data_IF_800579176243
#
_entry.id   IF_800579176243
#
_cell.length_a   1.000
_cell.length_b   1.000
_cell.length_c   1.000
_cell.angle_alpha   90.00
_cell.angle_beta   90.00
_cell.angle_gamma   90.00
#
_symmetry.space_group_name_H-M   'P 1'
#
loop_
_entity.id
_entity.type
_entity.pdbx_description
1 polymer ?
#
# COMPACT_ATOMS: atom_id res chain seq x y z
N UNK A 1 21.45 -22.70 3.99
CA UNK A 1 21.95 -22.29 2.30
C UNK A 1 20.85 -21.29 2.37
N UNK A 2 21.76 -20.67 1.02
CA UNK A 2 21.32 -19.20 0.68
C UNK A 2 20.42 -19.35 -0.76
N UNK A 3 20.24 -18.42 -1.27
CA UNK A 3 19.32 -18.35 -2.17
C UNK A 3 18.89 -17.11 -2.59
N UNK A 4 18.18 -16.72 -3.93
CA UNK A 4 17.16 -15.66 -4.10
C UNK A 4 15.90 -15.96 -3.12
N UNK A 5 15.00 -15.09 -2.74
CA UNK A 5 13.47 -14.94 -2.25
C UNK A 5 12.76 -14.20 -2.38
N UNK A 6 12.04 -14.04 -2.51
CA UNK A 6 10.41 -12.97 -2.83
C UNK A 6 9.93 -12.53 -1.25
N UNK A 7 10.16 -11.20 -0.68
CA UNK A 7 9.79 -10.61 0.28
C UNK A 7 8.78 -9.96 0.08
N UNK A 8 7.76 -9.33 0.72
CA UNK A 8 6.47 -8.02 0.62
C UNK A 8 5.79 -8.08 2.25
N UNK A 9 5.22 -6.87 2.25
CA UNK A 9 4.24 -6.72 2.95
C UNK A 9 3.23 -6.64 2.65
N UNK A 10 2.27 -6.81 3.07
CA UNK A 10 0.24 -6.75 2.96
C UNK A 10 -0.16 -5.45 3.35
N UNK A 11 -0.74 -4.56 2.64
CA UNK A 11 -1.52 -4.42 1.45
C UNK A 11 -0.03 -3.93 0.76
N UNK A 12 0.43 -4.50 -0.55
CA UNK A 12 0.87 -3.64 -1.50
C UNK A 12 0.02 -3.03 -2.78
N UNK A 13 0.37 -1.49 -2.69
CA UNK A 13 0.15 -0.84 -3.43
C UNK A 13 0.71 0.00 -4.80
N UNK A 14 1.82 -0.29 -4.92
CA UNK A 14 2.58 -0.02 -5.99
C UNK A 14 3.69 -1.42 -6.44
N UNK A 15 4.52 -1.51 -7.78
CA UNK A 15 4.98 -2.99 -8.15
C UNK A 15 6.33 -2.89 -7.49
N UNK A 16 6.89 -1.31 -6.57
CA UNK A 16 8.05 -1.66 -6.14
C UNK A 16 8.11 -2.61 -5.02
N UNK A 17 6.46 -2.39 -3.94
CA UNK A 17 6.77 -3.41 -2.75
C UNK A 17 6.68 -4.79 -2.70
N UNK A 18 6.79 -5.47 -4.07
CA UNK A 18 7.52 -6.99 -4.08
C UNK A 18 8.71 -6.64 -4.27
N UNK A 19 9.83 -7.69 -3.72
CA UNK A 19 10.98 -7.14 -3.66
C UNK A 19 11.96 -8.93 -3.50
N UNK A 20 12.71 -9.02 -4.91
CA UNK A 20 13.73 -10.42 -4.72
C UNK A 20 14.94 -9.71 -4.04
N UNK A 21 15.06 -10.70 -3.08
CA UNK A 21 16.28 -10.66 -2.08
C UNK A 21 17.25 -11.55 -2.11
N UNK A 22 18.51 -11.17 -1.47
CA UNK A 22 19.16 -12.75 -1.90
C UNK A 22 19.07 -13.24 -0.29
N UNK A 23 18.49 -13.97 0.21
CA UNK A 23 18.76 -14.71 1.75
C UNK A 23 20.03 -15.27 1.96
N UNK A 24 21.13 -14.74 2.54
CA UNK A 24 21.98 -15.29 3.00
C UNK A 24 22.15 -15.73 4.76
N UNK A 25 23.04 -17.23 4.58
CA UNK A 25 23.03 -18.23 5.65
C UNK A 25 23.92 -17.19 6.98
N UNK A 26 23.65 -16.80 7.89
CA UNK A 26 24.37 -16.44 8.69
C UNK A 26 24.66 -16.97 10.09
N UNK A 27 25.77 -17.80 10.46
CA UNK A 27 25.97 -18.59 11.87
C UNK A 27 25.36 -18.08 12.71
N UNK A 28 26.43 -16.90 13.04
CA UNK A 28 26.00 -15.88 14.47
C UNK A 28 24.28 -15.69 14.21
N UNK A 29 23.55 -15.69 13.33
CA UNK A 29 21.77 -15.22 13.77
C UNK A 29 21.73 -16.60 14.48
N UNK A 30 21.83 -18.07 13.76
CA UNK A 30 21.54 -19.20 14.11
C UNK A 30 20.07 -19.59 15.22
N UNK A 31 20.36 -18.40 16.17
CA UNK A 31 19.24 -18.40 17.54
C UNK A 31 18.30 -17.72 17.31
N UNK A 32 17.91 -16.71 15.91
CA UNK A 32 16.80 -16.11 15.55
C UNK A 32 16.01 -17.32 14.91
N UNK A 33 14.65 -17.48 15.65
CA UNK A 33 13.98 -18.52 14.88
C UNK A 33 12.61 -17.82 14.59
N UNK A 34 12.17 -17.97 13.52
CA UNK A 34 10.71 -17.32 13.08
C UNK A 34 10.46 -16.00 12.53
N UNK A 35 11.45 -15.59 12.25
CA UNK A 35 12.16 -13.67 12.17
C UNK A 35 12.84 -13.61 10.90
N UNK A 36 12.22 -12.92 9.93
CA UNK A 36 13.35 -12.52 8.68
C UNK A 36 13.82 -11.52 9.74
N UNK A 37 15.57 -11.02 9.23
CA UNK A 37 16.42 -10.78 9.77
C UNK A 37 17.19 -9.76 8.45
N UNK A 38 16.87 -8.27 8.60
CA UNK A 38 17.01 -7.53 7.75
C UNK A 38 18.12 -7.20 8.05
N UNK A 39 19.49 -6.51 7.06
CA UNK A 39 20.72 -6.01 7.32
C UNK A 39 20.59 -4.23 7.88
N UNK A 40 21.24 -3.90 8.92
CA UNK A 40 21.01 -2.87 9.21
C UNK A 40 22.08 -1.77 8.27
N UNK A 41 22.47 -2.19 7.51
CA UNK A 41 23.55 -1.42 7.07
C UNK A 41 23.03 -1.30 5.61
N UNK A 42 23.13 -0.01 4.69
CA UNK A 42 22.40 0.01 3.03
C UNK A 42 22.18 1.45 2.85
N UNK A 43 21.77 1.50 1.67
CA UNK A 43 21.26 2.64 1.22
C UNK A 43 20.02 3.19 1.63
N UNK A 44 19.00 2.18 1.87
CA UNK A 44 17.82 2.60 2.16
C UNK A 44 17.25 1.07 3.24
N UNK A 45 16.39 0.76 4.02
CA UNK A 45 16.47 -0.05 4.88
C UNK A 45 15.19 -0.64 4.24
N UNK A 46 15.76 -2.53 4.20
CA UNK A 46 14.91 -2.87 3.00
C UNK A 46 12.77 -3.57 3.52
N UNK A 47 12.54 -2.89 5.13
CA UNK A 47 11.34 -2.77 5.51
C UNK A 47 10.99 -1.30 4.98
N UNK A 48 11.35 -0.63 5.01
CA UNK A 48 10.45 0.87 3.78
C UNK A 48 10.92 0.69 2.55
N UNK A 49 11.23 -0.48 2.16
CA UNK A 49 11.29 -0.59 0.17
C UNK A 49 10.08 -1.19 0.15
N UNK A 50 9.32 -1.60 1.17
CA UNK A 50 8.09 -2.90 1.24
C UNK A 50 6.95 -1.90 1.94
N UNK A 51 6.22 -0.98 1.03
CA UNK A 51 4.95 -0.94 1.62
C UNK A 51 5.12 0.05 2.83
N UNK A 52 6.05 0.72 2.91
CA UNK A 52 6.60 1.75 3.97
C UNK A 52 6.98 1.07 4.96
N UNK A 53 7.57 -0.02 5.02
CA UNK A 53 7.06 -1.22 6.28
C UNK A 53 8.53 -0.66 7.47
N UNK A 54 8.55 -1.14 8.85
CA UNK A 54 9.30 -0.66 9.70
C UNK A 54 9.15 -1.56 10.65
N UNK A 55 9.67 -2.05 11.78
CA UNK A 55 10.11 -3.41 12.57
C UNK A 55 9.40 -2.94 14.29
N UNK A 56 8.41 -2.07 13.77
CA UNK A 56 7.27 -2.61 15.06
C UNK A 56 6.41 -3.40 15.18
N UNK A 57 6.24 -4.20 14.74
CA UNK A 57 5.61 -5.56 14.51
C UNK A 57 4.78 -6.28 12.98
N UNK A 58 5.14 -5.58 12.09
CA UNK A 58 5.34 -5.95 10.74
C UNK A 58 5.43 -7.09 10.94
N UNK A 59 4.39 -8.11 9.69
CA UNK A 59 4.91 -9.03 9.04
C UNK A 59 5.35 -9.09 7.59
N UNK A 60 5.91 -9.92 7.20
CA UNK A 60 6.16 -10.20 6.09
C UNK A 60 5.60 -11.72 4.94
N UNK A 61 5.50 -11.66 3.97
CA UNK A 61 5.27 -12.65 3.11
C UNK A 61 6.77 -13.05 2.51
N UNK A 62 7.00 -14.26 2.77
CA UNK A 62 8.12 -14.72 2.15
C UNK A 62 8.03 -16.18 1.59
N UNK A 63 8.81 -16.01 0.15
CA UNK A 63 8.12 -16.99 -1.11
C UNK A 63 9.69 -17.47 -1.64
N UNK A 64 9.96 -18.77 -1.53
CA UNK A 64 10.88 -19.53 -1.45
C UNK A 64 10.46 -20.28 -3.63
N UNK A 65 9.32 -20.40 -3.51
CA UNK A 65 9.17 -20.61 -5.09
C UNK A 65 9.10 -20.07 -6.20
N UNK A 66 10.39 -20.67 -7.13
CA UNK A 66 11.50 -19.92 -8.06
C UNK A 66 9.68 -19.75 -9.48
N UNK A 67 8.62 -20.54 -9.32
CA UNK A 67 7.46 -19.82 -10.29
C UNK A 67 7.17 -18.63 -9.73
N UNK A 68 7.23 -18.07 -8.45
CA UNK A 68 6.75 -16.90 -8.41
C UNK A 68 8.03 -15.94 -8.58
N UNK A 69 9.31 -15.53 -8.89
CA UNK A 69 10.26 -15.26 -8.60
C UNK A 69 9.79 -13.86 -9.90
N UNK A 70 10.29 -12.78 -9.62
CA UNK A 70 10.25 -11.55 -10.61
C UNK A 70 11.69 -11.47 -11.39
N UNK A 71 11.62 -11.15 -12.31
CA UNK A 71 12.51 -11.09 -13.00
C UNK A 71 13.81 -10.10 -12.66
N UNK A 72 13.12 -8.72 -12.24
CA UNK A 72 13.83 -7.49 -11.57
C UNK A 72 12.82 -7.18 -10.59
N UNK A 73 13.63 -5.92 -9.31
CA UNK A 73 12.86 -4.87 -8.36
C UNK A 73 12.50 -4.10 -9.51
N UNK A 74 11.17 -3.57 -9.27
CA UNK A 74 11.06 -2.36 -9.70
C UNK A 74 11.34 -1.23 -8.43
N UNK A 75 11.68 0.16 -8.88
CA UNK A 75 11.91 1.41 -7.90
C UNK A 75 10.67 1.05 -7.18
N UNK A 76 11.75 1.31 -5.43
CA UNK A 76 10.73 1.25 -4.05
C UNK A 76 10.02 2.88 -4.28
N UNK A 77 8.74 2.58 -3.79
CA UNK A 77 8.00 3.75 -3.93
C UNK A 77 8.47 4.52 -2.53
N UNK A 78 8.26 5.84 -2.78
CA UNK A 78 8.77 6.85 -1.62
C UNK A 78 7.61 6.96 -0.51
N UNK A 79 7.59 6.17 0.36
CA UNK A 79 6.27 5.87 1.52
C UNK A 79 7.49 7.50 2.82
N UNK A 80 7.82 8.52 2.44
CA UNK A 80 8.10 9.33 3.31
C UNK A 80 7.17 10.62 3.33
N UNK A 81 6.75 9.97 4.27
CA UNK A 81 5.24 11.64 4.71
C UNK A 81 5.77 12.89 4.77
N UNK A 82 5.39 14.00 4.14
CA UNK A 82 5.79 15.13 4.36
C UNK A 82 5.54 15.68 5.70
N UNK A 83 6.80 16.33 6.61
CA UNK A 83 6.87 16.85 8.21
C UNK A 83 5.88 17.76 8.21
N UNK A 84 5.28 16.87 9.18
CA UNK A 84 3.81 17.39 9.99
C UNK A 84 4.25 18.60 11.05
N UNK A 85 4.11 20.12 11.25
CA UNK A 85 4.60 20.52 12.85
C UNK A 85 3.50 20.22 13.26
N UNK A 86 3.76 19.89 14.14
CA UNK A 86 2.76 19.35 15.33
C UNK A 86 2.23 20.56 16.21
N UNK A 87 0.74 20.97 15.94
CA UNK A 87 0.08 21.67 16.74
C UNK A 87 0.60 21.88 18.38
N UNK A 88 0.23 23.01 19.17
CA UNK A 88 0.76 22.80 20.26
C UNK A 88 -0.34 22.18 21.20
N UNK A 89 -0.65 21.77 21.49
CA UNK A 89 -2.41 20.96 22.57
C UNK A 89 -1.97 21.90 23.57
N UNK A 90 -3.02 22.35 23.84
CA UNK A 90 -4.10 23.09 24.69
C UNK A 90 -4.24 22.00 25.90
N UNK A 91 -4.01 22.10 27.16
CA UNK A 91 -4.21 20.69 27.92
C UNK A 91 -5.40 21.23 28.60
N UNK A 92 -6.37 22.24 28.55
CA UNK A 92 -7.35 22.64 28.55
C UNK A 92 -8.68 22.20 27.73
N UNK A 93 -8.00 21.95 26.26
CA UNK A 93 -8.87 21.87 25.34
C UNK A 93 -8.50 20.67 24.73
N UNK A 94 -8.04 19.93 25.57
CA UNK A 94 -7.67 18.04 24.82
C UNK A 94 -8.81 17.46 25.28
N UNK A 95 -9.76 17.36 25.67
CA UNK A 95 -10.97 16.76 25.56
C UNK A 95 -11.76 16.89 24.44
N UNK A 96 -11.74 18.34 24.31
CA UNK A 96 -12.85 19.26 22.84
C UNK A 96 -11.76 18.62 21.79
N UNK A 97 -10.77 18.74 21.42
CA UNK A 97 -9.74 18.38 20.09
C UNK A 97 -9.49 17.08 19.82
N UNK A 98 -9.83 16.24 20.84
CA UNK A 98 -9.87 14.72 21.21
C UNK A 98 -11.25 14.22 20.45
N UNK A 99 -12.71 14.90 20.74
CA UNK A 99 -13.70 14.87 20.30
C UNK A 99 -13.87 15.23 18.69
N UNK A 100 -13.28 16.75 18.39
CA UNK A 100 -13.45 16.81 17.30
C UNK A 100 -12.73 15.87 16.05
N UNK A 101 -11.28 15.80 16.43
CA UNK A 101 -10.19 15.07 15.86
C UNK A 101 -11.11 13.02 15.58
N UNK A 102 -11.67 12.95 16.53
CA UNK A 102 -12.93 11.61 16.38
C UNK A 102 -13.69 11.84 15.35
N UNK A 103 -14.49 12.64 15.75
CA UNK A 103 -16.06 12.76 14.64
C UNK A 103 -14.94 13.31 13.18
N UNK A 104 -14.13 14.17 13.35
CA UNK A 104 -13.01 14.54 11.73
C UNK A 104 -12.76 12.94 10.98
N UNK A 105 -11.92 12.16 11.41
CA UNK A 105 -11.69 10.57 11.71
C UNK A 105 -12.72 9.95 11.27
N UNK A 106 -13.52 9.69 11.37
CA UNK A 106 -14.71 8.70 11.57
C UNK A 106 -15.58 8.97 10.37
N UNK A 107 -15.55 10.84 9.73
CA UNK A 107 -15.92 11.56 8.71
C UNK A 107 -15.74 11.30 7.46
N UNK A 108 -13.92 11.22 7.48
CA UNK A 108 -13.21 11.23 6.40
C UNK A 108 -12.50 9.96 6.33
N UNK A 109 -12.38 8.93 6.90
CA UNK A 109 -12.06 7.23 6.42
C UNK A 109 -12.37 6.95 5.56
N UNK A 110 -11.63 6.67 4.64
CA UNK A 110 -11.80 6.53 3.06
C UNK A 110 -10.63 4.91 2.71
N UNK A 111 -9.95 4.78 3.52
CA UNK A 111 -8.87 3.89 2.97
C UNK A 111 -9.47 2.64 2.57
N UNK A 112 -10.69 2.54 2.91
CA UNK A 112 -11.23 0.89 2.26
C UNK A 112 -11.60 1.30 0.64
N UNK A 113 -12.24 2.61 0.61
CA UNK A 113 -12.68 3.03 -0.61
C UNK A 113 -11.52 3.43 -1.72
N UNK A 114 -10.45 3.67 -1.26
CA UNK A 114 -9.20 4.38 -2.08
C UNK A 114 -8.50 2.64 -2.04
N UNK A 115 -8.61 1.56 -1.60
CA UNK A 115 -7.97 0.19 -1.78
C UNK A 115 -8.94 -0.26 -2.45
N UNK A 116 -10.27 -0.12 -2.43
CA UNK A 116 -10.98 -0.27 -3.96
C UNK A 116 -11.10 -0.28 -4.84
N UNK A 117 -10.56 1.18 -5.40
CA UNK A 117 -10.49 1.98 -6.33
C UNK A 117 -9.36 1.55 -7.15
N UNK A 118 -8.07 1.88 -6.11
CA UNK A 118 -6.98 1.00 -6.74
C UNK A 118 -7.00 -0.62 -7.17
N UNK A 119 -7.86 -1.40 -6.81
CA UNK A 119 -8.15 -2.76 -7.26
C UNK A 119 -9.02 -2.68 -8.48
N UNK A 120 -9.84 -1.87 -8.49
CA UNK A 120 -10.39 -1.69 -9.96
C UNK A 120 -9.65 -0.86 -10.90
N UNK A 121 -9.09 0.00 -11.07
CA UNK A 121 -8.13 0.92 -11.41
C UNK A 121 -6.86 0.18 -12.05
N UNK A 122 -5.88 -0.69 -11.23
CA UNK A 122 -5.01 -1.44 -11.76
C UNK A 122 -5.63 -2.47 -12.31
N UNK A 123 -6.77 -3.04 -12.02
CA UNK A 123 -7.30 -4.35 -13.51
C UNK A 123 -7.66 -3.60 -15.04
N UNK A 124 -8.49 -2.39 -14.89
CA UNK A 124 -8.47 -1.90 -15.97
C UNK A 124 -7.33 -1.26 -16.80
N UNK A 125 -6.53 0.10 -16.12
CA UNK A 125 -5.41 0.86 -16.47
C UNK A 125 -4.57 0.50 -16.65
N UNK A 126 -4.11 -0.98 -15.70
CA UNK A 126 -2.72 -1.65 -15.60
C UNK A 126 -2.19 -0.40 -14.08
N UNK A 127 -1.38 -1.79 -13.10
CA UNK A 127 -0.25 -1.06 -12.22
C UNK A 127 0.18 0.02 -12.40
N UNK A 128 1.07 0.13 -13.38
CA UNK A 128 1.60 1.26 -13.54
C UNK A 128 1.39 2.68 -14.28
N UNK A 129 -0.40 2.57 -14.28
CA UNK A 129 -0.77 3.75 -14.74
C UNK A 129 -0.69 4.86 -13.89
N UNK A 130 -0.75 6.23 -14.08
CA UNK A 130 -0.72 7.35 -13.55
C UNK A 130 -1.53 7.66 -12.45
N UNK A 131 -2.80 6.98 -13.17
CA UNK A 131 -4.21 6.98 -11.88
C UNK A 131 -3.83 6.16 -11.02
N UNK A 132 -3.11 4.85 -10.64
CA UNK A 132 -3.37 3.98 -10.14
C UNK A 132 -2.36 4.39 -9.04
N UNK A 133 -0.93 5.04 -9.49
CA UNK A 133 -0.01 5.91 -8.86
C UNK A 133 -0.47 7.03 -7.40
N UNK A 134 -1.67 7.84 -8.51
CA UNK A 134 -1.97 8.76 -7.74
C UNK A 134 -3.10 8.11 -6.26
N UNK A 135 -3.36 6.78 -6.52
CA UNK A 135 -4.34 6.06 -6.31
C UNK A 135 -3.51 5.66 -4.73
N UNK A 136 -2.15 5.23 -5.20
CA UNK A 136 -0.73 5.01 -4.28
C UNK A 136 -1.05 5.84 -3.46
N UNK A 137 -0.25 7.36 -3.83
CA UNK A 137 -0.14 8.33 -2.69
C UNK A 137 -1.38 8.60 -1.54
N UNK A 138 -2.63 8.46 -2.43
CA UNK A 138 -3.70 8.93 -1.16
C UNK A 138 -4.09 7.83 -0.56
N UNK A 139 -3.53 6.23 -0.69
CA UNK A 139 -3.40 5.43 0.39
C UNK A 139 -2.66 5.32 1.33
N UNK A 140 -1.10 5.61 0.76
CA UNK A 140 -0.45 6.17 1.67
C UNK A 140 -0.21 7.51 3.14
N UNK A 141 -1.16 8.31 2.26
CA UNK A 141 -1.56 9.33 3.22
C UNK A 141 -2.70 9.19 3.88
N UNK A 142 -3.43 8.12 4.09
CA UNK A 142 -4.57 7.46 4.42
C UNK A 142 -4.21 6.37 5.24
N UNK A 143 -3.34 5.82 5.16
CA UNK A 143 -2.89 5.07 6.48
C UNK A 143 -2.43 5.98 7.36
N UNK A 144 -1.36 7.31 6.96
CA UNK A 144 -1.18 7.99 7.96
C UNK A 144 -1.92 9.06 8.48
N UNK A 145 -3.25 9.02 8.20
CA UNK A 145 -3.49 10.12 8.48
C UNK A 145 -4.17 9.97 10.01
N UNK A 146 -4.65 9.05 10.81
CA UNK A 146 -4.47 9.03 11.94
C UNK A 146 -3.28 9.62 12.60
N UNK A 147 -2.03 9.68 12.33
CA UNK A 147 -0.28 10.43 12.74
C UNK A 147 -0.59 11.43 12.46
N UNK A 148 -0.77 11.87 11.59
CA UNK A 148 -0.42 13.13 11.06
C UNK A 148 -1.56 14.16 11.10
N UNK A 149 -2.78 13.79 11.29
CA UNK A 149 -4.01 14.39 10.95
C UNK A 149 -4.76 15.19 10.27
N UNK A 150 -4.13 14.87 8.93
CA UNK A 150 -4.20 15.42 7.44
C UNK A 150 -5.03 13.85 7.09
N UNK A 151 -5.95 14.19 6.53
CA UNK A 151 -6.62 13.30 5.52
C UNK A 151 -6.27 13.39 4.31
N UNK A 152 -6.41 12.05 3.49
CA UNK A 152 -5.96 12.19 1.89
C UNK A 152 -7.01 13.27 0.63
N UNK A 153 -6.35 14.00 0.01
CA UNK A 153 -7.24 14.09 -0.82
C UNK A 153 -8.63 13.29 -1.63
N UNK A 154 -9.76 13.75 -1.91
CA UNK A 154 -11.18 13.19 -2.38
C UNK A 154 -9.97 12.17 -3.84
N UNK A 155 -10.83 11.13 -3.72
CA UNK A 155 -10.64 10.29 -5.52
C UNK A 155 -11.15 11.62 -6.35
N UNK A 156 -10.28 11.43 -7.59
CA UNK A 156 -10.61 12.86 -8.60
C UNK A 156 -11.64 11.73 -9.39
N UNK A 157 -12.19 13.03 -10.21
CA UNK A 157 -13.38 12.31 -11.04
C UNK A 157 -12.91 12.16 -12.62
N UNK A 158 -12.11 12.13 -12.81
CA UNK A 158 -11.16 12.39 -14.44
C UNK A 158 -11.81 14.03 -14.87
N UNK A 159 -10.98 14.11 -15.69
CA UNK A 159 -11.43 15.18 -17.26
C UNK A 159 -11.27 14.76 -18.32
N UNK A 160 -12.70 14.16 -19.08
CA UNK A 160 -12.95 13.76 -20.13
C UNK A 160 -12.19 14.29 -21.24
N UNK A 161 -12.19 16.12 -21.35
CA UNK A 161 -11.95 17.28 -21.83
C UNK A 161 -10.25 16.76 -21.55
N UNK A 162 -9.66 17.03 -21.12
CA UNK A 162 -8.07 17.03 -20.68
C UNK A 162 -7.92 15.25 -20.98
N UNK A 163 -8.35 14.50 -21.65
CA UNK A 163 -7.92 12.97 -21.53
C UNK A 163 -7.97 12.49 -20.06
N UNK A 164 -8.21 13.10 -18.92
CA UNK A 164 -7.64 12.28 -17.47
C UNK A 164 -8.47 11.85 -16.91
N UNK A 165 -8.11 9.94 -16.97
CA UNK A 165 -8.93 9.01 -16.52
C UNK A 165 -9.50 9.52 -15.23
N UNK A 166 -10.78 9.16 -14.38
CA UNK A 166 -11.37 9.38 -13.19
C UNK A 166 -10.46 7.97 -12.09
N UNK A 167 -10.52 8.51 -11.03
CA UNK A 167 -9.71 7.43 -10.29
C UNK A 167 -10.87 6.54 -9.55
N UNK A 168 -12.21 7.38 -9.40
CA UNK A 168 -13.81 6.74 -8.92
C UNK A 168 -13.29 5.47 -9.88
N UNK A 169 -14.11 4.42 -9.02
CA UNK A 169 -14.52 3.22 -9.78
C UNK A 169 -15.82 3.09 -10.10
N UNK A 170 -16.64 3.21 -11.58
CA UNK A 170 -18.16 2.90 -11.76
C UNK A 170 -18.13 1.41 -12.35
N UNK A 171 -17.40 0.73 -12.53
CA UNK A 171 -17.70 -0.39 -12.50
C UNK A 171 -16.97 -1.11 -12.42
N UNK A 172 -17.16 -2.64 -11.72
CA UNK A 172 -16.24 -3.44 -10.54
C UNK A 172 -16.00 -4.39 -11.27
N UNK A 173 -14.45 -5.26 -11.06
CA UNK A 173 -14.34 -6.42 -11.67
C UNK A 173 -14.68 -7.65 -10.96
N UNK A 174 -15.07 -8.96 -11.73
CA UNK A 174 -16.53 -10.07 -11.25
C UNK A 174 -15.62 -10.53 -9.99
N UNK A 175 -14.12 -10.14 -9.53
CA UNK A 175 -13.79 -11.07 -8.40
C UNK A 175 -13.91 -10.52 -7.39
N UNK A 176 -14.57 -8.88 -7.16
CA UNK A 176 -14.94 -7.97 -5.84
C UNK A 176 -16.61 -8.08 -5.87
N UNK A 177 -17.16 -9.11 -6.54
CA UNK A 177 -18.36 -9.47 -5.73
C UNK A 177 -19.37 -8.52 -5.90
N UNK A 178 -19.42 -7.70 -6.36
CA UNK A 178 -19.94 -6.22 -6.18
C UNK A 178 -22.15 -6.69 -6.98
N UNK A 179 -22.38 -7.00 -6.15
CA UNK A 179 -24.13 -7.46 -6.73
C UNK A 179 -24.47 -6.39 -6.98
N UNK A 180 -24.79 -5.34 -6.63
CA UNK A 180 -25.38 -3.99 -6.61
C UNK A 180 -25.17 -3.24 -7.83
N UNK A 181 -23.48 -3.15 -7.83
CA UNK A 181 -23.02 -2.30 -8.66
C UNK A 181 -22.94 -2.84 -10.20
N UNK A 182 -22.61 -2.08 -11.05
CA UNK A 182 -22.35 -2.38 -12.81
C UNK A 182 -20.92 -3.25 -12.34
N UNK A 183 -20.94 -4.45 -12.74
CA UNK A 183 -19.82 -5.15 -13.37
C UNK A 183 -19.19 -5.59 -14.52
N UNK A 184 -17.90 -6.36 -14.40
CA UNK A 184 -17.88 -6.60 -15.93
C UNK A 184 -16.41 -7.75 -15.44
N UNK A 185 -16.43 -9.26 -16.21
CA UNK A 185 -15.45 -9.65 -16.13
C UNK A 185 -14.29 -9.19 -16.39
N UNK A 186 -12.97 -9.18 -15.15
CA UNK A 186 -11.80 -9.01 -15.41
C UNK A 186 -10.84 -10.00 -16.21
N UNK A 187 -10.13 -9.83 -17.34
CA UNK A 187 -9.08 -10.75 -18.08
C UNK A 187 -8.05 -10.94 -17.76
N UNK A 188 -7.87 -10.09 -16.52
CA UNK A 188 -6.38 -10.06 -15.50
C UNK A 188 -6.56 -11.61 -14.70
N UNK A 189 -5.37 -11.55 -14.09
CA UNK A 189 -5.15 -12.47 -13.27
C UNK A 189 -5.88 -13.30 -12.14
N UNK A 190 -5.99 -11.63 -11.63
CA UNK A 190 -7.34 -12.02 -10.24
C UNK A 190 -8.68 -12.50 -10.57
N UNK A 191 -9.24 -12.23 -11.92
CA UNK A 191 -10.31 -12.67 -12.68
C UNK A 191 -10.69 -13.98 -12.80
N UNK A 192 -8.90 -14.82 -13.31
CA UNK A 192 -8.76 -16.19 -13.42
C UNK A 192 -9.04 -16.85 -12.68
N UNK A 193 -8.41 -16.50 -11.64
CA UNK A 193 -8.39 -17.31 -9.96
C UNK A 193 -9.88 -17.09 -9.70
N UNK A 194 -10.10 -16.09 -9.46
CA UNK A 194 -12.28 -16.13 -8.97
C UNK A 194 -12.34 -17.16 -9.97
N UNK A 195 -12.48 -18.04 -11.03
CA UNK A 195 -13.51 -18.30 -11.99
C UNK A 195 -12.61 -19.47 -12.26
#
# INVERSE_FOLDING_TARGET
MGGPVLITKNPMVVAGDVRMFTAVDIPALHHLCDVVVFPRHGPRPHPDEMAGSDLDGDEYSVIWDPGLYLERNEDAFDYTAPPVNPEEVDEEKMREQMADFFVKYVSQDSIGKIANAFLVKADQLGLNSKVCHNIAVKNMEAVDFPKTGKPPSPLAKGDPVRKIDSEKATRFPDFMEKTQESSYESPRLNGRLFR
#
